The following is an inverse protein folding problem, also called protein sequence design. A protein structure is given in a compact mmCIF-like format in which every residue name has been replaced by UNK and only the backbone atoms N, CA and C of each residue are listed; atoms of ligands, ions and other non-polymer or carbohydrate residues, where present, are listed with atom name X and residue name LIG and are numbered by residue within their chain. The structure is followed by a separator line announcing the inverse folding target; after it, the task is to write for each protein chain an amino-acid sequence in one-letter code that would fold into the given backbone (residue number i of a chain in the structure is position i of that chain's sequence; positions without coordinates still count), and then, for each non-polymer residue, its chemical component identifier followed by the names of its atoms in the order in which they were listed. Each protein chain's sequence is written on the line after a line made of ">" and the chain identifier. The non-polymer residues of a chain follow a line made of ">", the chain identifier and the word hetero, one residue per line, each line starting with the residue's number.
data_IF_623609726926
#
_entry.id   IF_623609726926
#
_cell.length_a   1.000
_cell.length_b   1.000
_cell.length_c   1.000
_cell.angle_alpha   90.00
_cell.angle_beta   90.00
_cell.angle_gamma   90.00
#
_symmetry.space_group_name_H-M   'P 1'
#
loop_
_entity.id
_entity.type
_entity.pdbx_description
1 polymer ?
#
# COMPACT_ATOMS: atom_id res chain seq x y z
N UNK A 1 -3.01 -2.38 6.91
CA UNK A 1 -2.84 -1.16 7.04
C UNK A 1 -1.15 -0.93 7.64
N UNK A 2 -1.14 -1.13 9.01
CA UNK A 2 -0.14 -1.22 10.17
C UNK A 2 0.99 -2.02 9.87
N UNK A 3 0.82 -3.19 10.02
CA UNK A 3 1.44 -4.15 9.75
C UNK A 3 2.47 -4.33 8.11
N UNK A 4 2.07 -3.66 6.98
CA UNK A 4 2.85 -3.40 6.06
C UNK A 4 4.12 -1.74 6.13
N UNK A 5 3.13 -1.05 7.03
CA UNK A 5 3.96 0.02 7.56
C UNK A 5 5.39 -0.52 8.56
N UNK A 6 5.39 -1.32 9.05
CA UNK A 6 6.29 -2.06 9.85
C UNK A 6 7.89 -2.10 9.07
N UNK A 7 7.53 -2.37 7.68
CA UNK A 7 9.09 -2.54 6.53
C UNK A 7 9.45 -1.21 6.45
N UNK A 8 8.67 -0.59 6.29
CA UNK A 8 9.00 1.04 5.75
C UNK A 8 9.59 1.35 7.09
N UNK A 9 9.35 1.27 8.20
CA UNK A 9 9.77 2.03 9.32
C UNK A 9 10.99 0.94 9.83
N UNK A 10 11.39 0.11 9.65
CA UNK A 10 12.34 -0.83 9.85
C UNK A 10 13.79 -1.01 8.60
N UNK A 11 12.81 -0.17 7.45
CA UNK A 11 14.02 0.56 6.67
C UNK A 11 14.33 2.42 6.85
N UNK A 12 13.66 2.94 7.39
CA UNK A 12 13.95 4.26 7.74
C UNK A 12 15.02 4.39 9.47
N UNK A 13 14.71 3.32 10.25
CA UNK A 13 15.33 3.51 11.44
C UNK A 13 14.60 4.55 12.13
N UNK A 14 13.17 5.08 11.52
CA UNK A 14 12.82 6.46 12.62
C UNK A 14 11.21 6.57 11.88
N UNK A 15 10.61 7.19 12.95
CA UNK A 15 8.53 7.25 12.50
C UNK A 15 8.68 8.72 11.75
N UNK A 16 9.67 9.54 12.18
CA UNK A 16 9.12 10.96 11.53
C UNK A 16 9.32 11.03 9.95
N UNK A 17 8.51 11.40 9.51
CA UNK A 17 8.23 11.31 7.93
C UNK A 17 9.07 11.71 6.73
N UNK A 18 9.92 13.25 7.19
CA UNK A 18 10.83 13.86 6.93
C UNK A 18 12.28 13.02 6.93
N UNK A 19 12.36 12.16 8.03
CA UNK A 19 13.65 11.01 7.89
C UNK A 19 12.79 10.00 6.85
N UNK A 20 12.27 9.55 6.77
CA UNK A 20 11.66 8.69 6.09
C UNK A 20 12.20 8.84 4.36
N UNK A 21 11.71 10.10 3.99
CA UNK A 21 12.32 10.64 2.59
C UNK A 21 13.36 10.95 2.62
N UNK A 22 14.07 11.62 3.63
CA UNK A 22 15.58 11.39 3.60
C UNK A 22 16.22 10.12 3.28
N UNK A 23 15.95 9.17 4.20
CA UNK A 23 16.55 7.74 3.66
C UNK A 23 16.23 6.70 2.35
N UNK A 24 15.11 7.70 1.75
CA UNK A 24 15.00 7.37 0.47
C UNK A 24 15.64 7.57 -0.64
N UNK A 25 16.20 9.08 -0.05
CA UNK A 25 17.44 9.70 -0.84
C UNK A 25 18.29 9.20 -0.94
N UNK A 26 18.68 8.95 0.20
CA UNK A 26 20.27 8.40 0.50
C UNK A 26 20.41 7.16 -0.33
N UNK A 27 19.39 6.26 -0.60
CA UNK A 27 19.34 5.11 -1.02
C UNK A 27 19.30 5.49 -2.47
N UNK A 28 18.99 6.60 -2.89
CA UNK A 28 18.64 7.12 -4.56
C UNK A 28 17.73 6.11 -5.30
N UNK A 29 17.04 5.36 -4.35
CA UNK A 29 15.82 4.72 -5.04
C UNK A 29 14.44 4.90 -4.32
N UNK A 30 13.16 4.77 -4.74
CA UNK A 30 11.83 4.93 -4.19
C UNK A 30 11.62 3.07 -3.78
N UNK A 31 11.22 3.72 -2.01
CA UNK A 31 10.97 2.85 -1.32
C UNK A 31 9.65 1.52 -1.84
N UNK A 32 9.21 1.85 -3.14
CA UNK A 32 8.24 1.02 -3.90
C UNK A 32 9.45 -0.05 -4.41
N UNK A 33 10.40 -0.08 -4.94
CA UNK A 33 11.36 -1.16 -5.08
C UNK A 33 11.67 -1.44 -4.53
N UNK A 34 12.49 -1.67 -3.47
CA UNK A 34 13.08 -2.60 -2.68
C UNK A 34 12.04 -3.18 -1.51
N UNK A 35 10.70 -2.39 -1.19
CA UNK A 35 9.68 -2.87 -0.70
C UNK A 35 8.13 -3.18 -1.44
N UNK A 36 8.32 -3.56 -2.40
CA UNK A 36 7.61 -4.08 -3.69
C UNK A 36 6.13 -4.63 -2.92
N UNK A 37 6.17 -5.76 -2.25
CA UNK A 37 5.30 -6.38 -1.57
C UNK A 37 4.76 -5.40 -0.25
N UNK A 38 5.02 -4.92 0.01
CA UNK A 38 4.41 -3.89 1.13
C UNK A 38 3.57 -2.66 0.33
N UNK A 39 4.25 -2.38 -0.23
CA UNK A 39 3.88 -1.17 -1.27
C UNK A 39 2.43 -1.79 -1.45
N UNK A 40 2.33 -3.25 -2.34
CA UNK A 40 1.17 -3.43 -2.96
C UNK A 40 -0.12 -4.10 -1.74
N UNK A 41 0.55 -4.06 -0.52
CA UNK A 41 -0.48 -4.82 0.77
C UNK A 41 -0.71 -3.49 1.29
N UNK A 42 0.16 -1.95 1.45
CA UNK A 42 -0.47 -1.03 1.91
C UNK A 42 -1.79 -0.19 0.41
N UNK A 43 -1.10 -0.17 -0.40
CA UNK A 43 -2.21 0.10 -0.88
C UNK A 43 -3.41 -0.64 -1.57
N UNK A 44 -3.54 -2.14 -1.50
CA UNK A 44 -4.81 -2.95 -1.20
C UNK A 44 -5.57 -2.50 -0.01
N UNK A 45 -4.59 -2.00 1.40
CA UNK A 45 -5.47 -1.84 2.54
C UNK A 45 -5.65 -0.66 2.22
N UNK A 46 -4.73 0.73 2.14
CA UNK A 46 -5.35 1.90 1.65
C UNK A 46 -7.07 1.94 0.91
N UNK A 47 -7.28 1.44 -0.18
CA UNK A 47 -8.60 0.97 -0.73
C UNK A 47 -9.57 0.53 0.12
N UNK A 48 -8.83 -0.95 0.79
CA UNK A 48 -10.10 -0.84 1.77
C UNK A 48 -10.43 -0.05 2.91
N UNK A 49 -9.92 0.40 3.50
CA UNK A 49 -10.11 1.40 4.86
C UNK A 49 -10.64 2.73 4.06
N UNK A 50 -10.75 3.14 2.98
CA UNK A 50 -11.12 4.64 2.08
C UNK A 50 -12.76 3.91 1.77
N UNK A 51 -13.05 2.53 1.83
CA UNK A 51 -14.88 1.85 1.66
C UNK A 51 -15.25 2.89 0.58
N UNK A 52 -14.18 2.96 -0.34
CA UNK A 52 -14.76 3.39 -1.72
C UNK A 52 -14.83 2.08 -2.88
N UNK A 53 -15.41 2.11 -3.43
CA UNK A 53 -15.25 1.48 -5.03
C UNK A 53 -14.24 0.66 -5.22
N UNK A 54 -13.58 -0.91 -5.39
CA UNK A 54 -14.59 -2.24 -5.23
C UNK A 54 -14.90 -2.45 -3.68
N UNK A 55 -13.89 -1.70 -2.52
CA UNK A 55 -14.22 -2.01 -1.12
C UNK A 55 -15.68 -1.33 -0.27
N UNK A 56 -16.40 -1.31 -0.91
CA UNK A 56 -17.52 0.07 -0.60
C UNK A 56 -18.96 -1.12 0.08
N UNK A 57 -18.45 -1.26 1.23
CA UNK A 57 -19.68 -2.25 2.20
C UNK A 57 -20.08 -1.44 3.15
N UNK A 58 -19.94 -0.32 3.40
CA UNK A 58 -21.06 0.57 4.47
C UNK A 58 -22.02 1.30 3.40
N UNK A 59 -21.70 1.34 2.09
CA UNK A 59 -22.52 1.86 1.06
C UNK A 59 -23.54 0.53 0.70
N UNK A 60 -23.15 -0.15 0.77
CA UNK A 60 -23.79 -1.97 0.23
C UNK A 60 -24.52 -2.78 1.27
N UNK A 61 -24.34 -2.57 2.45
CA UNK A 61 -24.89 -3.79 3.15
C UNK A 61 -26.61 -3.16 3.77
N UNK A 62 -26.77 -1.88 2.71
CA UNK A 62 -27.74 -1.45 3.16
C UNK A 62 -29.01 -1.74 1.89
N UNK A 63 -28.84 -2.79 1.22
CA UNK A 63 -29.38 -3.35 0.48
C UNK A 63 -30.92 -2.99 0.25
N UNK A 64 -31.74 -2.23 0.53
CA UNK A 64 -33.27 -1.40 0.37
C UNK A 64 -33.26 -0.25 0.27
N UNK A 65 -32.13 0.63 1.13
CA UNK A 65 -32.53 2.27 0.54
C UNK A 65 -31.17 2.74 0.95
N UNK A 66 -30.58 3.32 -0.22
CA UNK A 66 -29.13 3.96 -0.06
C UNK A 66 -28.42 4.78 1.44
N UNK A 67 -28.34 4.24 2.59
CA UNK A 67 -27.86 4.38 4.01
C UNK A 67 -28.19 5.46 4.57
N UNK A 68 -26.40 6.19 4.68
CA UNK A 68 -26.76 7.33 4.95
C UNK A 68 -26.60 8.19 4.04
N UNK A 69 -26.47 8.15 2.81
CA UNK A 69 -27.14 9.58 1.19
C UNK A 69 -28.83 9.71 2.04
N UNK A 70 -29.36 8.92 2.33
CA UNK A 70 -30.96 9.25 2.60
C UNK A 70 -30.94 9.92 3.99
N UNK A 71 -30.45 9.31 4.83
CA UNK A 71 -30.57 9.76 6.14
C UNK A 71 -30.31 10.68 6.60
N UNK A 72 -28.97 11.71 5.86
CA UNK A 72 -28.56 12.98 6.48
C UNK A 72 -29.11 13.89 5.08
N UNK A 73 -29.20 15.68 5.54
CA UNK A 73 -29.40 16.15 4.39
C UNK A 73 -28.33 17.29 4.50
N UNK A 74 -28.27 18.27 3.53
CA UNK A 74 -27.50 19.04 3.14
C UNK A 74 -25.87 19.11 3.89
N UNK A 75 -25.93 20.34 5.14
CA UNK A 75 -24.78 19.84 5.47
C UNK A 75 -24.13 18.91 6.15
N UNK A 76 -24.80 18.16 6.58
CA UNK A 76 -24.10 17.05 7.45
C UNK A 76 -24.30 15.93 6.34
N UNK A 77 -24.46 15.41 5.17
CA UNK A 77 -24.32 15.10 4.13
C UNK A 77 -23.05 15.83 3.44
N UNK A 78 -22.74 16.84 2.68
CA UNK A 78 -22.05 17.86 2.81
C UNK A 78 -20.64 17.27 3.62
N UNK A 79 -20.66 17.19 4.84
CA UNK A 79 -19.48 16.83 5.85
C UNK A 79 -18.92 15.16 5.88
N UNK A 80 -19.89 14.01 5.11
CA UNK A 80 -19.56 12.92 5.19
C UNK A 80 -18.80 12.98 3.78
N UNK A 81 -19.22 13.53 2.78
CA UNK A 81 -18.06 13.80 1.75
C UNK A 81 -17.28 14.17 1.51
N UNK A 82 -17.03 15.35 2.31
CA UNK A 82 -15.68 15.83 2.41
C UNK A 82 -14.75 15.37 3.37
N UNK A 83 -15.44 14.47 4.01
CA UNK A 83 -14.48 13.46 5.16
C UNK A 83 -14.00 12.31 4.31
N UNK A 84 -14.88 11.99 3.57
CA UNK A 84 -14.30 10.59 2.35
C UNK A 84 -13.30 11.28 1.33
N UNK A 85 -13.41 12.39 0.83
CA UNK A 85 -12.64 12.81 -0.24
C UNK A 85 -11.24 13.25 0.29
N UNK A 86 -11.06 13.95 1.68
CA UNK A 86 -10.28 14.21 2.73
C UNK A 86 -9.46 13.04 3.02
N UNK A 87 -9.86 11.95 3.51
CA UNK A 87 -9.72 10.25 3.81
C UNK A 87 -9.15 9.99 2.29
N UNK A 88 -9.59 10.42 1.33
CA UNK A 88 -8.91 9.72 -0.14
C UNK A 88 -7.52 10.18 -0.04
N UNK A 89 -7.49 11.79 0.13
CA UNK A 89 -6.45 12.55 0.01
C UNK A 89 -4.52 12.37 0.90
N UNK A 90 -5.78 12.37 2.10
CA UNK A 90 -4.76 11.96 3.36
C UNK A 90 -3.96 10.69 2.85
N UNK A 91 -4.68 9.23 2.60
CA UNK A 91 -4.24 7.96 2.02
C UNK A 91 -2.94 8.27 0.61
N UNK A 92 -3.71 8.73 -0.13
CA UNK A 92 -2.85 9.57 -1.82
C UNK A 92 -1.63 10.40 -1.14
N UNK A 93 -1.79 11.10 -0.27
CA UNK A 93 -0.50 11.36 0.56
C UNK A 93 0.63 10.69 1.36
N UNK A 94 0.04 9.57 2.30
CA UNK A 94 0.93 9.56 2.85
C UNK A 94 1.50 8.39 2.07
N UNK A 95 0.85 7.28 1.02
CA UNK A 95 1.56 6.69 -0.23
C UNK A 95 2.56 7.36 -1.01
N UNK A 96 2.41 8.50 -1.37
CA UNK A 96 3.02 9.54 -1.82
C UNK A 96 4.79 9.62 -0.93
N UNK A 97 4.38 10.45 0.06
CA UNK A 97 5.62 10.03 1.27
C UNK A 97 6.04 8.79 1.80
N UNK A 98 5.69 7.65 2.19
CA UNK A 98 6.11 6.95 2.38
C UNK A 98 6.85 5.80 1.37
N UNK A 99 6.34 5.88 0.25
CA UNK A 99 6.63 4.80 -1.08
C UNK A 99 7.51 5.17 -1.84
N UNK A 100 6.87 6.86 -2.48
CA UNK A 100 7.47 7.42 -3.64
C UNK A 100 8.46 8.80 -3.20
N UNK A 101 9.34 8.78 -2.06
CA UNK A 101 10.17 10.15 -1.28
C UNK A 101 9.38 11.12 -1.54
N UNK A 102 7.79 11.10 -1.42
CA UNK A 102 7.32 12.36 -0.72
C UNK A 102 7.45 13.64 -1.83
N UNK A 103 8.47 14.60 -1.19
CA UNK A 103 8.85 16.29 -2.07
C UNK A 103 10.15 15.57 -2.93
N UNK A 104 10.64 14.49 -2.57
CA UNK A 104 12.20 14.38 -3.59
C UNK A 104 11.71 13.82 -4.99
N UNK A 105 12.40 14.87 -5.41
CA UNK A 105 12.51 14.61 -7.58
C UNK A 105 13.53 13.15 -7.61
N UNK A 106 13.58 12.50 -8.66
CA UNK A 106 14.41 11.21 -8.70
C UNK A 106 15.29 11.68 -9.65
N UNK A 107 16.49 12.29 -9.21
CA UNK A 107 17.60 12.57 -9.78
C UNK A 107 18.24 13.81 -9.04
N UNK A 108 18.61 13.77 -8.06
CA UNK A 108 19.30 14.82 -6.91
C UNK A 108 19.39 15.89 -7.34
N UNK A 109 18.21 17.04 -7.27
CA UNK A 109 17.85 18.78 -7.82
C UNK A 109 17.78 19.07 -6.32
N UNK A 110 17.31 18.37 -5.51
CA UNK A 110 17.16 19.02 -4.11
C UNK A 110 17.63 18.20 -2.51
N UNK A 111 18.90 18.48 -2.48
CA UNK A 111 19.00 17.31 -1.38
C UNK A 111 18.77 18.21 -0.14
N UNK A 112 18.13 19.44 -0.26
CA UNK A 112 17.72 20.09 1.09
C UNK A 112 16.98 19.53 2.17
N UNK A 113 17.06 19.48 3.50
CA UNK A 113 16.21 18.87 4.43
C UNK A 113 16.27 20.53 5.29
N UNK A 114 15.10 20.07 6.70
CA UNK A 114 15.49 20.48 7.54
C UNK A 114 15.89 19.99 8.57
N UNK A 115 16.81 20.56 9.23
CA UNK A 115 17.36 19.64 10.43
C UNK A 115 17.86 21.12 11.49
N UNK A 116 17.15 20.90 12.98
CA UNK A 116 17.54 21.37 13.73
C UNK A 116 16.98 23.09 13.68
N UNK A 117 15.96 23.45 12.41
CA UNK A 117 15.33 24.66 12.64
C UNK A 117 15.86 25.50 10.94
N UNK A 118 17.02 24.79 9.96
CA UNK A 118 17.68 25.50 9.25
C UNK A 118 17.48 24.08 8.20
N UNK A 119 17.50 24.58 6.96
CA UNK A 119 17.57 24.25 5.75
C UNK A 119 19.18 23.88 5.08
N UNK A 120 19.46 22.34 5.28
CA UNK A 120 20.35 21.82 4.86
C UNK A 120 21.19 21.07 3.46
N UNK A 121 21.92 21.44 2.87
CA UNK A 121 21.89 20.21 1.44
C UNK A 121 22.67 18.85 1.89
N UNK A 122 23.42 18.91 3.00
CA UNK A 122 24.35 17.93 3.92
C UNK A 122 25.25 17.95 4.39
N UNK A 123 25.74 17.22 5.19
CA UNK A 123 26.69 17.22 6.05
C UNK A 123 27.74 16.59 5.48
N UNK A 124 28.96 17.64 5.63
CA UNK A 124 30.34 17.45 4.72
C UNK A 124 31.05 16.54 6.59
N UNK A 125 32.36 15.71 5.53
CA UNK A 125 32.43 14.42 5.88
C UNK A 125 33.24 14.98 7.37
N UNK A 126 33.74 16.15 7.86
CA UNK A 126 33.83 17.19 8.97
C UNK A 126 32.70 17.37 9.89
N UNK A 127 31.40 17.25 9.76
CA UNK A 127 30.49 17.65 10.05
C UNK A 127 29.88 18.80 10.63
N UNK A 128 30.16 19.66 9.45
CA UNK A 128 29.89 21.25 9.16
C UNK A 128 28.69 20.91 8.26
N UNK A 129 27.55 21.72 8.27
CA UNK A 129 26.38 22.42 7.79
C UNK A 129 26.94 22.80 6.61
N UNK A 130 26.10 22.20 5.12
CA UNK A 130 26.07 22.93 3.76
C UNK A 130 24.98 23.53 3.84
N UNK A 131 24.70 24.59 4.08
CA UNK A 131 23.23 25.63 3.73
C UNK A 131 22.59 25.32 2.44
N UNK A 132 21.64 25.39 2.38
CA UNK A 132 20.97 24.87 1.24
C UNK A 132 20.46 26.20 0.15
N UNK A 133 20.63 26.78 -0.67
CA UNK A 133 20.61 27.74 -1.08
C UNK A 133 18.84 27.82 -1.43
N UNK A 134 18.23 28.41 -0.87
CA UNK A 134 16.79 28.61 -1.26
C UNK A 134 16.42 29.34 -2.40
N UNK A 135 16.25 28.66 -3.33
CA UNK A 135 16.05 29.19 -4.67
C UNK A 135 14.36 29.09 -4.64
N UNK A 136 13.23 29.77 -4.65
CA UNK A 136 12.08 29.81 -4.64
C UNK A 136 11.46 28.87 -5.61
N UNK A 137 12.13 28.87 -7.32
CA UNK A 137 11.74 28.05 -8.17
C UNK A 137 11.84 25.81 -7.67
N UNK A 138 12.71 25.80 -6.98
CA UNK A 138 13.07 24.61 -6.49
C UNK A 138 11.97 24.53 -5.60
N UNK A 139 11.64 25.37 -4.75
CA UNK A 139 10.61 24.95 -3.36
C UNK A 139 9.22 24.85 -4.68
N UNK A 140 9.20 25.18 -5.45
CA UNK A 140 7.63 25.25 -6.43
C UNK A 140 7.86 23.89 -6.96
N UNK A 141 8.98 23.24 -7.42
CA UNK A 141 9.16 22.21 -8.02
C UNK A 141 9.16 21.01 -7.00
N UNK A 142 9.56 21.01 -5.56
CA UNK A 142 9.27 20.19 -4.99
C UNK A 142 7.84 19.85 -4.54
N UNK A 143 7.70 20.75 -4.07
CA UNK A 143 5.85 21.20 -4.04
C UNK A 143 5.12 20.93 -5.34
N UNK A 144 5.49 20.96 -6.62
CA UNK A 144 4.75 20.36 -7.54
C UNK A 144 4.69 18.80 -7.39
N UNK A 145 5.78 18.35 -7.83
CA UNK A 145 6.44 17.08 -7.31
C UNK A 145 5.51 16.09 -6.17
N UNK A 146 5.72 16.94 -5.06
CA UNK A 146 4.64 15.92 -4.55
C UNK A 146 3.26 16.22 -4.49
N UNK A 147 2.49 17.29 -4.89
CA UNK A 147 1.43 17.39 -5.60
C UNK A 147 0.71 16.22 -6.68
N UNK A 148 1.91 16.37 -7.62
CA UNK A 148 1.84 15.32 -9.18
C UNK A 148 1.89 13.72 -7.98
N UNK A 149 1.80 13.64 -7.56
CA UNK A 149 2.37 11.72 -6.84
C UNK A 149 1.11 11.50 -6.38
N UNK A 150 0.88 12.54 -5.29
CA UNK A 150 -0.39 12.21 -4.37
C UNK A 150 -1.68 12.46 -5.44
N UNK A 151 -1.75 13.52 -6.43
CA UNK A 151 -2.83 13.37 -7.76
C UNK A 151 -2.62 12.06 -8.55
N UNK A 152 -1.16 11.45 -8.61
CA UNK A 152 -1.21 9.72 -9.86
C UNK A 152 -1.78 9.13 -8.85
N UNK A 153 -1.79 9.15 -7.33
CA UNK A 153 -2.80 8.27 -6.66
C UNK A 153 -4.05 8.56 -6.37
N UNK A 154 -4.71 9.68 -6.67
CA UNK A 154 -6.24 10.16 -6.58
C UNK A 154 -6.73 9.52 -8.12
N UNK A 155 -5.89 10.08 -9.35
CA UNK A 155 -6.09 9.03 -10.62
C UNK A 155 -6.20 7.53 -10.24
N UNK A 156 -5.51 7.36 -9.64
CA UNK A 156 -4.90 5.39 -9.42
C UNK A 156 -6.30 5.20 -9.33
N UNK A 157 -7.01 5.85 -7.93
CA UNK A 157 -8.17 5.44 -7.14
C UNK A 157 -9.66 5.92 -8.16
N UNK A 158 -9.61 6.86 -9.06
CA UNK A 158 -10.29 6.67 -9.94
C UNK A 158 -10.34 5.65 -11.28
N UNK A 159 -9.26 5.45 -11.24
CA UNK A 159 -9.20 4.27 -12.61
C UNK A 159 -9.70 2.95 -11.75
N UNK A 160 -9.38 2.56 -10.46
CA UNK A 160 -9.47 1.54 -9.90
C UNK A 160 -11.41 1.36 -10.09
N UNK A 161 -11.62 2.22 -9.90
CA UNK A 161 -13.24 2.08 -9.76
C UNK A 161 -13.87 1.79 -10.69
N UNK A 162 -13.16 1.97 -11.93
CA UNK A 162 -13.82 2.13 -13.24
C UNK A 162 -13.04 0.48 -14.06
N UNK A 163 -12.50 0.08 -13.23
CA UNK A 163 -12.00 -1.41 -13.92
C UNK A 163 -12.21 -2.59 -12.66
N UNK A 164 -12.22 -2.48 -11.79
CA UNK A 164 -12.75 -3.33 -10.94
C UNK A 164 -14.16 -3.50 -10.63
N UNK A 165 -14.70 -5.03 -10.81
CA UNK A 165 -15.85 -5.47 -10.22
C UNK A 165 -16.59 -5.45 -8.79
N UNK A 166 -17.43 -4.98 -8.16
CA UNK A 166 -17.47 -5.18 -6.49
C UNK A 166 -17.14 -5.99 -6.01
N UNK A 167 -16.27 -6.17 -4.86
CA UNK A 167 -16.18 -7.36 -3.96
C UNK A 167 -17.33 -7.84 -3.08
N UNK A 168 -17.68 -8.78 -2.46
CA UNK A 168 -18.48 -9.16 -1.81
C UNK A 168 -18.28 -9.12 -0.39
N UNK A 169 -18.54 -8.46 0.70
CA UNK A 169 -18.39 -8.78 2.18
C UNK A 169 -17.35 -9.98 2.51
N UNK A 170 -18.12 -11.07 2.35
CA UNK A 170 -16.78 -11.96 2.79
C UNK A 170 -15.69 -12.45 1.91
N UNK A 171 -16.03 -11.77 1.31
CA UNK A 171 -14.64 -12.12 0.08
C UNK A 171 -13.36 -11.02 0.75
N UNK A 172 -14.15 -9.94 1.03
CA UNK A 172 -13.20 -8.78 1.74
C UNK A 172 -12.20 -9.15 2.69
N UNK A 173 -13.36 -9.84 3.65
CA UNK A 173 -13.17 -10.09 4.98
C UNK A 173 -12.10 -11.69 5.05
N UNK A 174 -12.49 -12.78 3.77
CA UNK A 174 -11.46 -13.51 3.96
C UNK A 174 -10.16 -12.75 3.13
N UNK A 175 -10.07 -12.17 2.45
CA UNK A 175 -8.43 -11.35 1.55
C UNK A 175 -8.27 -11.31 3.01
N UNK A 176 -8.70 -10.34 3.84
CA UNK A 176 -7.68 -9.17 4.75
C UNK A 176 -7.05 -10.28 5.85
N UNK A 177 -8.49 -11.37 6.23
CA UNK A 177 -7.76 -12.06 7.67
C UNK A 177 -6.26 -13.88 6.83
N UNK A 178 -7.11 -14.23 6.01
CA UNK A 178 -6.63 -15.52 4.82
C UNK A 178 -5.33 -15.42 4.38
N UNK A 179 -5.12 -13.79 3.56
CA UNK A 179 -3.86 -13.48 2.60
C UNK A 179 -3.14 -12.62 3.04
N UNK A 180 -3.81 -11.46 3.87
CA UNK A 180 -2.92 -10.19 4.18
C UNK A 180 -2.33 -9.72 5.15
N UNK A 181 -3.00 -10.55 6.26
CA UNK A 181 -2.49 -10.61 7.49
C UNK A 181 -1.55 -11.52 7.53
N UNK A 182 -1.20 -12.61 7.39
CA UNK A 182 -0.04 -13.80 7.32
C UNK A 182 1.16 -13.19 6.10
N UNK A 183 0.67 -12.89 4.99
CA UNK A 183 1.48 -12.71 4.36
C UNK A 183 2.25 -11.29 4.59
N UNK A 184 1.75 -10.02 5.25
CA UNK A 184 2.11 -9.14 5.73
C UNK A 184 3.25 -9.48 7.54
N UNK A 185 2.75 -10.22 8.31
CA UNK A 185 3.90 -10.67 9.07
C UNK A 185 5.00 -11.75 8.36
N UNK A 186 4.57 -12.27 7.75
CA UNK A 186 6.00 -12.98 6.84
C UNK A 186 6.96 -12.10 6.23
N UNK A 187 6.15 -10.99 5.38
CA UNK A 187 7.07 -10.63 4.50
C UNK A 187 7.71 -9.16 5.56
N UNK A 188 7.31 -9.14 6.63
CA UNK A 188 7.84 -8.49 7.65
C UNK A 188 9.19 -8.77 8.38
N UNK A 189 9.00 -10.31 8.29
CA UNK A 189 9.96 -10.99 9.30
C UNK A 189 11.61 -11.27 8.05
N UNK A 190 10.91 -11.12 6.66
CA UNK A 190 11.58 -11.73 5.63
C UNK A 190 12.84 -10.38 5.53
N UNK A 191 12.08 -9.22 5.25
CA UNK A 191 12.74 -8.05 5.34
C UNK A 191 13.43 -7.19 6.37
N UNK A 192 13.12 -7.78 7.95
CA UNK A 192 13.87 -7.89 8.76
C UNK A 192 15.26 -8.44 8.69
N UNK A 193 15.15 -9.93 8.44
CA UNK A 193 16.39 -10.93 8.29
C UNK A 193 17.07 -10.49 6.99
N UNK A 194 16.43 -10.17 6.09
CA UNK A 194 17.47 -9.59 4.97
C UNK A 194 18.61 -8.16 5.28
N UNK A 195 17.70 -7.19 6.25
CA UNK A 195 18.56 -6.19 6.52
C UNK A 195 20.13 -6.66 7.63
N UNK A 196 19.39 -7.89 8.14
CA UNK A 196 20.54 -8.22 8.97
C UNK A 196 21.34 -8.90 7.78
N UNK A 197 21.19 -9.82 7.05
CA UNK A 197 22.59 -10.30 6.16
C UNK A 197 23.22 -9.70 5.90
N UNK A 198 22.56 -8.37 5.16
CA UNK A 198 23.39 -7.11 4.42
C UNK A 198 23.82 -6.35 5.57
N UNK A 199 23.52 -6.22 6.97
CA UNK A 199 24.50 -5.53 7.73
C UNK A 199 25.41 -6.34 8.34
N UNK A 200 25.53 -7.68 8.14
CA UNK A 200 26.52 -8.79 8.87
C UNK A 200 27.54 -8.82 6.94
N UNK A 201 27.36 -8.51 5.99
CA UNK A 201 28.14 -8.61 4.75
C UNK A 201 28.95 -7.37 5.00
N UNK A 202 28.42 -6.05 5.89
CA UNK A 202 29.26 -4.88 5.78
C UNK A 202 28.63 -4.24 4.44
N UNK A 203 27.60 -4.10 3.73
CA UNK A 203 27.56 -3.36 2.55
C UNK A 203 27.19 -1.84 3.27
N UNK A 204 28.00 -1.12 2.22
CA UNK A 204 27.71 0.18 2.62
C UNK A 204 25.90 0.46 2.18
N UNK A 205 25.22 1.51 3.12
CA UNK A 205 24.11 1.87 2.52
C UNK A 205 24.03 2.74 1.59
N UNK A 206 23.69 2.53 0.54
CA UNK A 206 23.26 3.20 -1.03
C UNK A 206 22.49 2.17 -1.80
N UNK A 207 23.10 2.48 -3.30
CA UNK A 207 22.51 1.81 -4.48
C UNK A 207 21.90 0.80 -4.59
N UNK A 208 23.54 -0.36 -4.04
CA UNK A 208 23.62 -1.45 -4.27
C UNK A 208 23.08 -2.10 -2.98
N UNK A 209 22.79 -1.54 -1.80
CA UNK A 209 22.32 -1.98 -0.64
C UNK A 209 20.68 -2.17 -0.97
N UNK A 210 20.39 -1.26 -1.56
CA UNK A 210 18.62 -1.17 -2.61
C UNK A 210 18.42 -2.02 -3.41
N UNK A 211 19.52 -2.07 -4.42
CA UNK A 211 19.07 -3.35 -5.34
C UNK A 211 19.34 -4.78 -4.80
N UNK A 212 20.13 -4.76 -3.69
CA UNK A 212 19.89 -6.79 -3.25
C UNK A 212 18.48 -6.65 -2.60
N UNK A 213 17.83 -5.69 -1.88
CA UNK A 213 16.47 -5.62 -1.33
C UNK A 213 15.72 -5.63 -2.01
N UNK A 214 15.92 -4.92 -3.48
CA UNK A 214 14.77 -5.11 -4.50
C UNK A 214 14.54 -6.58 -5.42
N UNK A 215 15.62 -7.20 -5.44
CA UNK A 215 15.69 -8.73 -5.65
C UNK A 215 14.98 -9.25 -4.86
N UNK A 216 15.31 -9.60 -3.76
CA UNK A 216 14.57 -10.31 -2.53
C UNK A 216 13.08 -9.87 -2.48
N UNK A 217 13.06 -8.62 -2.27
CA UNK A 217 11.38 -8.27 -2.49
C UNK A 217 10.89 -8.62 -3.66
N UNK A 218 11.26 -8.65 -4.88
CA UNK A 218 10.96 -8.51 -5.80
C UNK A 218 10.81 -10.59 -6.65
N UNK A 219 11.44 -11.13 -5.84
CA UNK A 219 11.32 -12.03 -5.63
C UNK A 219 9.96 -13.16 -4.48
N UNK A 220 10.12 -11.87 -3.33
CA UNK A 220 8.83 -12.23 -2.48
C UNK A 220 7.51 -12.13 -2.90
N UNK A 221 7.48 -11.06 -3.77
CA UNK A 221 6.12 -10.29 -4.78
C UNK A 221 6.16 -11.28 -5.89
N UNK A 222 6.54 -11.95 -6.68
CA UNK A 222 6.50 -13.32 -7.52
C UNK A 222 6.02 -14.12 -7.23
N UNK A 223 6.47 -14.63 -5.65
CA UNK A 223 6.52 -15.84 -4.88
C UNK A 223 4.89 -15.12 -4.76
N UNK A 224 4.09 -14.31 -3.94
CA UNK A 224 2.81 -13.77 -3.74
C UNK A 224 1.64 -13.68 -4.64
N UNK A 225 1.78 -13.47 -5.94
CA UNK A 225 1.28 -13.42 -7.21
C UNK A 225 1.27 -15.14 -7.58
N UNK A 226 2.13 -15.75 -8.11
CA UNK A 226 2.39 -17.31 -7.82
C UNK A 226 0.88 -17.56 -7.11
N UNK A 227 1.40 -17.46 -5.54
CA UNK A 227 0.04 -18.23 -4.66
C UNK A 227 -0.91 -17.16 -5.16
N UNK A 228 -1.24 -16.31 -5.58
CA UNK A 228 -2.67 -15.59 -5.56
C UNK A 228 -2.97 -16.22 -6.82
N UNK A 229 -2.60 -16.63 -8.16
CA UNK A 229 -2.80 -17.01 -9.03
C UNK A 229 -3.13 -18.32 -9.37
N UNK A 230 -2.68 -19.31 -8.19
CA UNK A 230 -2.57 -20.59 -8.03
C UNK A 230 -4.10 -20.91 -7.88
N UNK A 231 -5.13 -19.69 -7.94
CA UNK A 231 -6.66 -20.63 -8.00
C UNK A 231 -7.71 -20.87 -6.49
N UNK A 232 -6.60 -20.87 -5.25
CA UNK A 232 -7.51 -21.45 -4.26
C UNK A 232 -8.09 -20.28 -3.08
N UNK A 233 -8.10 -19.31 -3.77
CA UNK A 233 -8.76 -17.94 -2.84
C UNK A 233 -9.50 -17.05 -3.57
N UNK A 234 -9.04 -16.78 -4.85
CA UNK A 234 -10.00 -16.26 -5.48
C UNK A 234 -10.81 -16.79 -6.35
N UNK A 235 -12.09 -17.83 -6.80
CA UNK A 235 -12.70 -18.47 -7.11
C UNK A 235 -13.97 -17.65 -7.71
N UNK A 236 -14.25 -17.11 -8.91
CA UNK A 236 -15.49 -16.21 -9.50
C UNK A 236 -16.78 -17.29 -8.59
N UNK A 237 -17.42 -16.95 -8.41
CA UNK A 237 -19.22 -17.39 -7.98
C UNK A 237 -19.47 -18.64 -9.59
N UNK A 238 -19.17 -18.36 -10.43
CA UNK A 238 -19.03 -19.61 -11.74
C UNK A 238 -18.51 -20.69 -11.22
N UNK A 239 -17.35 -20.74 -10.22
CA UNK A 239 -16.43 -22.35 -10.04
C UNK A 239 -17.36 -23.10 -8.85
N UNK A 240 -18.16 -22.31 -7.96
CA UNK A 240 -19.03 -23.18 -7.08
C UNK A 240 -20.17 -23.45 -7.70
N UNK A 241 -20.42 -23.54 -8.60
CA UNK A 241 -21.71 -24.60 -9.30
C UNK A 241 -21.45 -25.69 -9.30
N UNK A 242 -20.35 -26.20 -9.71
CA UNK A 242 -19.39 -27.49 -9.96
C UNK A 242 -19.37 -28.60 -8.87
N UNK A 243 -19.43 -27.97 -7.94
CA UNK A 243 -18.58 -29.04 -6.58
C UNK A 243 -19.94 -29.33 -5.96
N UNK A 244 -21.28 -29.08 -6.27
CA UNK A 244 -22.28 -29.28 -4.76
C UNK A 244 -23.54 -30.60 -5.64
N UNK A 245 -23.12 -31.21 -6.61
CA UNK A 245 -24.45 -32.29 -7.45
C UNK A 245 -23.46 -33.14 -7.43
N UNK A 246 -23.31 -34.20 -6.35
CA UNK A 246 -23.19 -35.45 -6.10
C UNK A 246 -24.60 -36.12 -5.31
N UNK A 247 -25.50 -35.93 -5.67
CA UNK A 247 -26.81 -36.31 -5.29
C UNK A 247 -26.39 -37.92 -4.86
N UNK A 248 -26.19 -38.32 -3.79
CA UNK A 248 -26.18 -40.07 -3.17
C UNK A 248 -27.47 -40.04 -3.57
N UNK A 249 -27.76 -40.41 -4.24
CA UNK A 249 -28.72 -41.59 -4.92
C UNK A 249 -29.11 -42.48 -3.84
N UNK A 250 -30.61 -41.94 -2.86
CA UNK A 250 -31.08 -42.54 -1.73
C UNK A 250 -31.19 -43.62 -2.60
N UNK A 251 -30.66 -45.42 -2.15
CA UNK A 251 -30.92 -46.46 -2.13
C UNK A 251 -32.31 -46.57 -2.22
N UNK A 252 -33.30 -47.23 -3.39
CA UNK A 252 -34.31 -47.97 -3.15
C UNK A 252 -34.67 -48.75 -2.03
N UNK A 253 -35.82 -49.04 -1.45
CA UNK A 253 -36.03 -50.10 -0.38
C UNK A 253 -36.12 -51.34 -1.51
N UNK A 254 -35.54 -52.69 -1.54
CA UNK A 254 -36.02 -53.49 -1.80
C UNK A 254 -37.51 -54.04 -1.80
N UNK A 255 -37.71 -53.88 -3.42
CA UNK A 255 -39.62 -54.75 -3.31
C UNK A 255 -39.40 -56.30 -2.67
N UNK A 256 -40.42 -56.04 -1.70
CA UNK A 256 -40.96 -57.37 -1.06
C UNK A 256 -41.53 -58.51 -2.46
N UNK A 257 -40.99 -59.81 -2.53
CA UNK A 257 -41.56 -60.71 -3.70
C UNK A 257 -41.00 -61.50 -3.94
N UNK A 258 -41.70 -62.32 -3.31
CA UNK A 258 -42.08 -63.93 -3.17
C UNK A 258 -41.45 -65.09 -2.11
#
# INVERSE_FOLDING_TARGET
>A
LGLSLITVLMMSGNVTLTEVVWQQQQLGMWFAFPLSLAFILFVVSAFAETNRLPFDMPEAESELVTGYHTEYSAMKFSAFMISEFGHMVTASALMATLFLGGWDLPGTWDDAFWHEGQLIKGFTQDGVIVLANPAWWKTVLTFGGFAMKTSFFMLLYIWIRWTLPRFRYDQVMALGWKVMLPTALAYAMLIGGTILVLDEVKMAWGFSYGLALTAVSGVATAGFIFFLDRGRTIIGAAGQSRQKVSITGISQPATAGD
#
